data_IF_215671321134
#
_entry.id   IF_215671321134
#
_cell.length_a   1.000
_cell.length_b   1.000
_cell.length_c   1.000
_cell.angle_alpha   90.00
_cell.angle_beta   90.00
_cell.angle_gamma   90.00
#
_symmetry.space_group_name_H-M   'P 1'
#
loop_
_entity.id
_entity.type
_entity.pdbx_description
1 polymer ?
#
# COMPACT_ATOMS: atom_id res chain seq x y z
N UNK A 1 5.58 -36.11 3.88
CA UNK A 1 7.13 -36.01 4.10
C UNK A 1 7.33 -34.74 4.83
N UNK A 2 7.95 -35.39 6.16
CA UNK A 2 8.26 -34.10 7.32
C UNK A 2 9.76 -33.58 6.56
N UNK A 3 10.03 -32.11 6.93
CA UNK A 3 11.26 -31.63 6.07
C UNK A 3 12.44 -31.77 7.41
N UNK A 4 13.26 -32.58 6.93
CA UNK A 4 14.37 -32.42 8.28
C UNK A 4 14.76 -31.06 9.21
N UNK A 5 14.93 -31.17 10.15
CA UNK A 5 15.59 -30.23 10.88
C UNK A 5 16.41 -29.22 10.46
N UNK A 6 17.38 -29.96 9.47
CA UNK A 6 18.46 -28.48 8.05
C UNK A 6 17.31 -27.86 7.52
N UNK A 7 16.77 -28.60 6.72
CA UNK A 7 15.88 -27.53 5.62
C UNK A 7 15.10 -26.71 6.57
N UNK A 8 13.73 -27.12 7.51
CA UNK A 8 13.20 -26.21 8.54
C UNK A 8 13.82 -24.87 8.98
N UNK A 9 15.42 -25.10 9.39
CA UNK A 9 15.87 -23.84 10.09
C UNK A 9 16.44 -23.16 8.83
N UNK A 10 16.64 -23.69 7.48
CA UNK A 10 17.34 -22.37 6.56
C UNK A 10 15.85 -21.87 5.69
N UNK A 11 14.69 -22.48 5.94
CA UNK A 11 13.35 -22.35 5.15
C UNK A 11 13.12 -20.87 6.18
N UNK A 12 13.08 -21.03 8.09
CA UNK A 12 12.77 -20.40 8.98
C UNK A 12 14.06 -19.11 8.72
N UNK A 13 15.27 -19.13 8.50
CA UNK A 13 15.93 -18.00 8.01
C UNK A 13 15.65 -17.21 6.75
N UNK A 14 15.67 -17.68 5.94
CA UNK A 14 14.91 -17.14 4.31
C UNK A 14 14.18 -16.40 5.26
N UNK A 15 12.67 -16.86 5.40
CA UNK A 15 11.23 -16.11 5.73
C UNK A 15 11.78 -14.98 6.64
N UNK A 16 12.56 -14.93 7.98
CA UNK A 16 13.39 -14.41 8.51
C UNK A 16 13.45 -13.36 7.72
N UNK A 17 14.76 -13.24 7.18
CA UNK A 17 15.66 -12.12 6.30
C UNK A 17 14.24 -11.45 5.37
N UNK A 18 13.57 -12.35 4.53
CA UNK A 18 12.60 -11.73 3.84
C UNK A 18 11.50 -10.29 4.35
N UNK A 19 11.32 -11.25 5.88
CA UNK A 19 10.53 -10.29 6.93
C UNK A 19 10.77 -9.50 7.09
N UNK A 20 12.15 -9.05 7.29
CA UNK A 20 13.34 -7.98 8.02
C UNK A 20 13.30 -6.64 6.70
N UNK A 21 13.66 -7.27 5.91
CA UNK A 21 13.78 -6.31 4.35
C UNK A 21 12.28 -5.94 4.15
N UNK A 22 11.36 -6.21 4.13
CA UNK A 22 10.05 -6.08 3.96
C UNK A 22 9.92 -4.92 4.34
N UNK A 23 10.06 -4.98 6.22
CA UNK A 23 9.41 -4.06 7.04
C UNK A 23 10.28 -3.20 7.40
N UNK A 24 11.57 -3.58 6.68
CA UNK A 24 12.44 -2.18 6.51
C UNK A 24 12.38 -1.18 5.58
N UNK A 25 11.85 -1.72 4.06
CA UNK A 25 11.14 -0.73 3.20
C UNK A 25 10.21 -0.20 3.62
N UNK A 26 9.07 -0.47 4.75
CA UNK A 26 8.22 0.29 5.46
C UNK A 26 8.43 1.31 6.20
N UNK A 27 9.75 1.40 6.79
CA UNK A 27 10.45 2.44 7.36
C UNK A 27 11.13 3.55 6.10
N UNK A 28 11.09 3.25 5.09
CA UNK A 28 12.01 4.05 4.29
C UNK A 28 11.04 4.72 2.98
N UNK A 29 9.50 4.39 3.50
CA UNK A 29 8.84 4.94 2.81
C UNK A 29 8.47 6.52 3.63
N UNK A 30 9.18 7.26 3.00
CA UNK A 30 9.36 8.88 3.82
C UNK A 30 8.77 9.12 4.75
N UNK A 31 8.67 9.57 5.78
CA UNK A 31 7.88 10.78 6.80
C UNK A 31 7.98 11.89 6.08
N UNK A 32 7.52 11.98 5.07
CA UNK A 32 7.15 13.54 4.59
C UNK A 32 5.49 12.99 5.05
N UNK A 33 5.17 13.65 5.77
CA UNK A 33 3.86 13.72 6.21
C UNK A 33 3.05 14.00 4.82
N UNK A 34 2.57 13.56 3.93
CA UNK A 34 1.91 13.59 3.17
C UNK A 34 0.32 13.55 3.24
N UNK A 35 -0.31 14.84 3.27
CA UNK A 35 -1.59 15.41 3.69
C UNK A 35 -2.55 14.64 3.26
N UNK A 36 -3.62 14.61 3.81
CA UNK A 36 -4.69 13.66 3.26
C UNK A 36 -5.48 14.56 1.98
N UNK A 37 -5.31 15.41 1.77
CA UNK A 37 -5.37 15.95 0.48
C UNK A 37 -4.44 15.02 -0.56
N UNK A 38 -3.14 14.86 -0.94
CA UNK A 38 -2.81 14.24 -1.40
C UNK A 38 -2.82 12.64 -1.90
N UNK A 39 -3.06 11.80 -0.63
CA UNK A 39 -3.61 10.51 -0.60
C UNK A 39 -4.97 10.55 -1.61
N UNK A 40 -5.89 11.10 -1.04
CA UNK A 40 -7.29 11.19 -1.54
C UNK A 40 -6.60 11.43 -3.25
N UNK A 41 -6.33 12.54 -3.94
CA UNK A 41 -5.99 12.86 -5.14
C UNK A 41 -5.06 11.58 -5.98
N UNK A 42 -3.68 11.35 -5.04
CA UNK A 42 -3.22 10.11 -5.87
C UNK A 42 -4.21 8.64 -5.92
N UNK A 43 -5.27 8.71 -4.70
CA UNK A 43 -6.13 7.54 -4.91
C UNK A 43 -7.27 7.97 -6.22
N UNK A 44 -7.31 8.68 -6.64
CA UNK A 44 -8.71 9.35 -7.64
C UNK A 44 -7.85 8.94 -8.65
N UNK A 45 -6.57 9.50 -8.84
CA UNK A 45 -5.97 9.31 -9.80
C UNK A 45 -5.52 8.11 -10.69
N UNK A 46 -5.40 7.06 -9.33
CA UNK A 46 -5.53 5.34 -10.12
C UNK A 46 -6.52 5.16 -10.04
N UNK A 47 -7.91 5.52 -10.06
CA UNK A 47 -8.94 5.24 -10.78
C UNK A 47 -9.49 5.85 -11.88
N UNK A 48 -8.41 7.05 -12.46
CA UNK A 48 -8.96 7.48 -13.66
C UNK A 48 -9.69 8.75 -13.30
N UNK A 49 -9.77 8.85 -12.26
CA UNK A 49 -10.69 10.18 -11.81
C UNK A 49 -9.63 11.31 -12.23
N UNK A 50 -10.39 12.30 -13.10
CA UNK A 50 -9.72 14.33 -13.43
C UNK A 50 -10.15 14.88 -11.69
N UNK A 51 -8.92 15.08 -11.15
CA UNK A 51 -9.32 16.02 -9.92
C UNK A 51 -8.92 17.51 -9.79
N UNK A 52 -8.54 17.85 -10.64
CA UNK A 52 -8.38 19.10 -11.42
C UNK A 52 -9.76 20.49 -11.19
N UNK A 53 -9.65 20.81 -10.17
CA UNK A 53 -10.79 22.01 -9.88
C UNK A 53 -11.69 21.28 -8.69
N UNK A 54 -11.25 20.03 -8.64
CA UNK A 54 -12.83 19.60 -7.18
C UNK A 54 -11.79 19.51 -5.82
N UNK A 55 -12.73 19.77 -4.95
CA UNK A 55 -12.40 19.27 -3.76
C UNK A 55 -12.32 18.53 -3.12
N UNK A 56 -11.68 17.86 -2.02
CA UNK A 56 -11.57 16.62 -1.40
C UNK A 56 -12.79 15.83 -1.25
N UNK A 57 -13.76 16.96 -0.42
CA UNK A 57 -14.99 16.09 -0.64
C UNK A 57 -15.86 15.80 -1.78
N UNK A 58 -15.65 16.12 -2.64
CA UNK A 58 -16.11 15.79 -4.18
C UNK A 58 -15.15 14.88 -4.62
N UNK A 59 -14.06 14.51 -5.13
CA UNK A 59 -13.19 13.89 -4.94
C UNK A 59 -13.33 12.40 -4.74
N UNK A 60 -13.62 12.61 -2.50
CA UNK A 60 -14.13 11.43 -1.88
C UNK A 60 -15.21 11.09 -2.35
N UNK A 61 -16.32 11.94 -2.72
CA UNK A 61 -17.45 11.06 -3.22
C UNK A 61 -17.90 10.79 -4.55
N UNK A 62 -16.94 10.87 -5.33
CA UNK A 62 -17.05 10.59 -6.89
C UNK A 62 -16.36 9.26 -6.73
N UNK A 63 -14.88 8.94 -6.63
CA UNK A 63 -14.31 7.74 -5.61
C UNK A 63 -15.33 6.86 -4.89
N UNK A 64 -16.18 6.74 -4.65
CA UNK A 64 -16.99 6.07 -3.72
C UNK A 64 -18.33 5.51 -4.58
N UNK A 65 -18.95 7.01 -5.53
CA UNK A 65 -19.76 6.37 -6.60
C UNK A 65 -19.14 5.35 -8.01
N UNK A 66 -17.58 5.69 -7.89
CA UNK A 66 -16.89 4.97 -8.77
C UNK A 66 -16.48 3.62 -8.12
N UNK A 67 -16.68 3.19 -7.01
CA UNK A 67 -16.19 2.11 -5.82
C UNK A 67 -17.37 1.10 -6.52
N UNK A 68 -18.50 1.81 -5.90
CA UNK A 68 -19.75 1.59 -5.82
C UNK A 68 -20.52 0.65 -7.32
N UNK A 69 -20.01 1.16 -8.38
CA UNK A 69 -20.59 0.81 -9.80
C UNK A 69 -19.80 -0.31 -9.98
N UNK A 70 -18.48 -0.95 -9.41
CA UNK A 70 -18.11 -2.05 -10.08
C UNK A 70 -19.00 -3.57 -9.10
#
# INVERSE_FOLDING_TARGET
>A
VLLGPQKVMEGARVLGKAYRQFRGYGANLGSGKVTEKERVRASAERLGIDTSGMDIEEIKLVMVEKLSKE
#
